data_IF_080360917097
#
_entry.id   IF_080360917097
#
_cell.length_a   1.000
_cell.length_b   1.000
_cell.length_c   1.000
_cell.angle_alpha   90.00
_cell.angle_beta   90.00
_cell.angle_gamma   90.00
#
_symmetry.space_group_name_H-M   'P 1'
#
loop_
_entity.id
_entity.type
_entity.pdbx_description
1 polymer ?
#
# COMPACT_ATOMS: atom_id res chain seq x y z
N UNK A 1 30.80 -8.51 22.97
CA UNK A 1 31.69 -8.48 22.21
C UNK A 1 31.01 -6.67 21.87
N UNK A 2 32.07 -5.51 21.72
CA UNK A 2 31.69 -4.14 21.20
C UNK A 2 31.62 -4.12 19.74
N UNK A 3 30.87 -2.84 19.83
CA UNK A 3 30.38 -3.13 18.24
C UNK A 3 31.45 -2.67 17.33
N UNK A 4 30.61 -3.06 16.10
CA UNK A 4 31.77 -3.33 14.94
C UNK A 4 32.27 -1.58 14.49
N UNK A 5 31.84 -0.70 15.17
CA UNK A 5 31.83 0.70 14.81
C UNK A 5 31.23 1.63 15.61
N UNK A 6 32.33 2.64 16.21
CA UNK A 6 32.28 3.12 17.14
C UNK A 6 30.89 4.70 16.79
N UNK A 7 30.77 4.86 15.57
CA UNK A 7 29.54 5.94 15.25
C UNK A 7 28.02 5.49 15.28
N UNK A 8 27.12 6.15 15.39
CA UNK A 8 26.29 6.48 15.38
C UNK A 8 25.51 5.99 14.21
N UNK A 9 25.01 5.16 13.54
CA UNK A 9 24.95 4.51 12.49
C UNK A 9 23.23 4.70 12.47
N UNK A 10 22.12 4.97 13.66
CA UNK A 10 20.96 4.50 13.02
C UNK A 10 20.30 5.79 12.49
N UNK A 11 19.37 5.19 12.03
CA UNK A 11 18.31 6.15 11.38
C UNK A 11 17.62 7.38 12.38
N UNK A 12 16.74 8.26 11.80
CA UNK A 12 15.92 8.90 12.57
C UNK A 12 14.78 8.59 12.72
N UNK A 13 13.94 8.45 13.55
CA UNK A 13 12.55 7.75 13.70
C UNK A 13 11.63 8.06 12.84
N UNK A 14 11.08 7.44 12.05
CA UNK A 14 9.96 8.24 10.48
C UNK A 14 8.82 8.76 11.03
N UNK A 15 8.75 9.38 10.25
CA UNK A 15 7.24 10.07 10.73
C UNK A 15 5.76 9.13 10.87
N UNK A 16 5.44 9.34 11.52
CA UNK A 16 4.16 8.50 12.15
C UNK A 16 3.12 7.86 10.74
N UNK A 17 3.01 6.19 11.06
CA UNK A 17 2.34 5.60 9.79
C UNK A 17 3.20 5.15 8.40
N UNK A 18 4.41 5.47 8.94
CA UNK A 18 5.60 5.08 7.49
C UNK A 18 6.15 4.21 8.11
N UNK A 19 6.24 3.38 9.25
CA UNK A 19 6.28 2.03 9.60
C UNK A 19 5.50 1.14 8.81
N UNK A 20 4.38 1.13 9.25
CA UNK A 20 3.62 0.45 8.63
C UNK A 20 3.26 0.55 7.35
N UNK A 21 3.32 1.39 6.60
CA UNK A 21 3.78 1.40 5.37
C UNK A 21 4.80 0.37 4.83
N UNK A 22 5.95 0.65 5.57
CA UNK A 22 7.31 0.23 5.10
C UNK A 22 7.11 -1.24 5.45
N UNK A 23 6.24 -2.12 6.53
CA UNK A 23 6.15 -3.25 7.16
C UNK A 23 4.73 -3.73 7.00
N UNK A 24 4.39 -3.60 5.65
CA UNK A 24 3.07 -4.11 5.13
C UNK A 24 3.37 -5.02 3.88
N UNK A 25 2.43 -6.14 3.77
CA UNK A 25 2.47 -7.28 2.37
C UNK A 25 1.90 -5.90 1.52
N UNK A 26 2.06 -6.56 0.47
CA UNK A 26 2.44 -6.00 -1.20
C UNK A 26 2.15 -6.40 -2.22
N UNK A 27 0.77 -6.21 -2.33
CA UNK A 27 0.57 -7.43 -3.73
C UNK A 27 0.32 -6.53 -4.94
N UNK A 28 0.25 -6.91 -5.64
CA UNK A 28 -0.10 -5.86 -7.38
C UNK A 28 -1.58 -6.99 -8.00
N UNK A 29 -2.61 -6.47 -8.06
CA UNK A 29 -3.68 -7.05 -8.42
C UNK A 29 -3.74 -6.01 -9.98
N UNK A 30 -4.52 -6.55 -10.83
CA UNK A 30 -5.03 -6.39 -12.32
C UNK A 30 -6.19 -5.16 -11.70
N UNK A 31 -6.78 -3.97 -12.01
CA UNK A 31 -7.98 -2.92 -12.33
C UNK A 31 -8.36 -3.57 -13.51
N UNK A 32 -9.45 -4.51 -13.18
CA UNK A 32 -10.62 -4.89 -14.45
C UNK A 32 -11.29 -3.33 -15.24
N UNK A 33 -11.40 -3.86 -16.38
CA UNK A 33 -12.07 -2.46 -16.93
C UNK A 33 -13.81 -1.93 -16.36
N UNK A 34 -14.08 -2.79 -15.32
CA UNK A 34 -15.39 -2.67 -14.86
C UNK A 34 -15.14 -2.02 -13.49
N UNK A 35 -13.58 -1.26 -13.38
CA UNK A 35 -13.38 -0.92 -11.75
C UNK A 35 -13.43 -1.94 -10.83
N UNK A 36 -13.28 -2.86 -11.18
CA UNK A 36 -13.26 -4.17 -9.93
C UNK A 36 -11.69 -4.33 -9.72
N UNK A 37 -11.36 -4.97 -8.42
CA UNK A 37 -10.10 -5.59 -8.37
C UNK A 37 -10.54 -6.54 -7.46
N UNK A 38 -9.97 -8.03 -7.82
CA UNK A 38 -9.95 -9.08 -6.89
C UNK A 38 -9.06 -9.67 -6.16
N UNK A 39 -9.14 -10.00 -4.38
CA UNK A 39 -7.80 -9.85 -4.05
C UNK A 39 -8.54 -11.00 -2.92
N UNK A 40 -8.14 -11.98 -2.23
CA UNK A 40 -8.05 -12.83 -1.14
C UNK A 40 -9.82 -13.13 -1.23
N UNK A 41 -10.06 -13.95 -2.22
CA UNK A 41 -11.48 -14.46 -2.30
C UNK A 41 -12.82 -12.85 -2.19
N UNK A 42 -12.30 -12.08 -1.93
CA UNK A 42 -13.44 -11.04 -2.27
C UNK A 42 -12.84 -9.83 -3.57
N UNK A 43 -14.02 -9.26 -3.87
CA UNK A 43 -14.04 -8.15 -5.66
C UNK A 43 -14.55 -7.01 -4.77
N UNK A 44 -13.01 -5.81 -4.78
CA UNK A 44 -13.60 -4.42 -4.67
C UNK A 44 -14.08 -3.05 -4.99
N UNK A 45 -15.06 -2.90 -5.47
CA UNK A 45 -15.02 -1.59 -6.71
C UNK A 45 -14.42 -0.58 -6.16
N UNK A 46 -13.76 0.01 -7.49
CA UNK A 46 -12.91 1.40 -7.28
C UNK A 46 -13.75 2.28 -7.75
N UNK A 47 -13.91 3.61 -6.58
CA UNK A 47 -14.58 4.80 -6.83
C UNK A 47 -13.55 5.96 -7.37
N UNK A 48 -12.69 5.90 -7.36
CA UNK A 48 -11.33 6.69 -8.04
C UNK A 48 -11.26 6.18 -9.29
N UNK A 49 -11.52 7.66 -10.34
CA UNK A 49 -10.67 7.37 -11.57
C UNK A 49 -9.17 7.35 -11.59
N UNK A 50 -8.43 5.92 -11.21
CA UNK A 50 -7.47 5.74 -11.91
C UNK A 50 -7.04 4.89 -12.94
N UNK A 51 -6.10 5.91 -13.78
CA UNK A 51 -5.21 5.67 -14.97
C UNK A 51 -4.17 4.79 -15.04
N UNK A 52 -4.55 3.21 -14.53
CA UNK A 52 -3.71 2.18 -14.64
C UNK A 52 -4.48 1.27 -14.76
N UNK A 53 -3.34 0.02 -15.30
CA UNK A 53 -4.03 -0.96 -15.46
C UNK A 53 -3.74 -2.11 -14.48
N UNK A 54 -2.84 -2.00 -13.49
CA UNK A 54 -2.62 -2.38 -12.31
C UNK A 54 -2.82 -1.60 -10.69
N UNK A 55 -3.21 -2.56 -10.00
CA UNK A 55 -2.81 -1.09 -8.30
C UNK A 55 -2.21 -2.15 -7.41
N UNK A 56 -1.45 -1.48 -6.59
CA UNK A 56 -1.06 -2.20 -5.20
C UNK A 56 -1.71 -2.31 -4.34
N UNK A 57 -2.10 -3.39 -3.72
CA UNK A 57 -2.41 -3.42 -2.14
C UNK A 57 -1.82 -3.74 -1.06
N UNK A 58 -1.96 -2.63 -0.11
CA UNK A 58 -0.82 -2.77 0.87
C UNK A 58 -2.04 -3.91 2.13
N UNK A 59 -1.59 -4.82 2.52
CA UNK A 59 -2.08 -5.39 3.31
C UNK A 59 -1.27 -4.91 5.01
N UNK A 60 -1.81 -4.00 5.55
CA UNK A 60 -1.15 -3.80 7.07
C UNK A 60 -1.20 -4.56 8.20
N UNK A 61 -0.09 -4.43 8.91
CA UNK A 61 -0.46 -5.27 10.41
C UNK A 61 -1.46 -5.06 11.29
N UNK A 62 -2.41 -3.54 10.81
CA UNK A 62 -3.64 -3.71 11.75
C UNK A 62 -5.00 -4.25 10.89
N UNK A 63 -4.37 -5.06 9.84
CA UNK A 63 -5.47 -5.76 9.18
C UNK A 63 -6.08 -4.73 8.13
N UNK A 64 -5.49 -3.05 8.10
CA UNK A 64 -5.85 -2.71 7.10
C UNK A 64 -5.75 -2.90 5.40
N UNK A 65 -6.68 -2.64 4.58
CA UNK A 65 -5.88 -2.70 3.46
C UNK A 65 -6.53 -1.42 2.22
N UNK A 66 -5.25 -1.20 1.88
CA UNK A 66 -5.04 0.15 1.35
C UNK A 66 -4.76 0.11 0.08
N UNK A 67 -5.41 0.76 -0.98
CA UNK A 67 -5.17 0.65 -2.68
C UNK A 67 -4.41 1.33 -3.24
N UNK A 68 -3.15 1.86 -3.53
CA UNK A 68 -2.54 2.52 -4.14
C UNK A 68 -2.07 2.32 -5.97
N UNK A 69 -1.38 3.42 -6.29
CA UNK A 69 -1.00 3.28 -7.98
C UNK A 69 0.14 2.57 -7.62
N UNK A 70 0.69 1.63 -9.03
CA UNK A 70 1.77 1.05 -9.14
C UNK A 70 3.11 1.60 -9.69
N UNK A 71 3.14 3.14 -10.08
CA UNK A 71 3.96 3.58 -10.45
C UNK A 71 4.20 4.77 -9.51
N UNK A 72 5.19 4.66 -8.91
CA UNK A 72 6.60 5.38 -8.50
C UNK A 72 6.47 6.80 -8.09
N UNK A 73 7.14 6.89 -6.91
CA UNK A 73 7.44 8.48 -6.07
C UNK A 73 6.07 9.20 -5.77
N UNK A 74 5.36 8.96 -4.34
CA UNK A 74 4.64 10.19 -3.85
C UNK A 74 5.41 11.50 -3.96
N UNK A 75 4.93 12.46 -4.78
CA UNK A 75 5.02 14.07 -4.11
C UNK A 75 4.30 13.12 -2.76
N UNK A 76 4.88 13.75 -1.94
CA UNK A 76 4.23 13.31 -0.37
C UNK A 76 3.17 14.01 0.05
N UNK A 77 1.83 13.87 0.39
CA UNK A 77 1.59 12.29 0.64
C UNK A 77 0.85 11.53 -0.65
N UNK A 78 1.02 9.88 -0.82
CA UNK A 78 0.22 8.99 -1.45
C UNK A 78 -1.17 9.08 -1.83
N UNK A 79 -1.95 9.36 -2.57
CA UNK A 79 -3.59 9.09 -2.84
C UNK A 79 -3.01 7.76 -3.14
N UNK A 80 -4.66 7.57 -1.34
CA UNK A 80 -5.24 6.30 -1.41
C UNK A 80 -6.15 6.28 -2.58
N UNK A 81 -6.44 5.31 -3.04
CA UNK A 81 -7.52 4.98 -3.98
C UNK A 81 -8.73 4.06 -3.36
N UNK A 82 -10.04 4.67 -3.43
CA UNK A 82 -11.26 4.67 -2.56
C UNK A 82 -11.81 3.61 -2.94
N UNK A 83 -11.58 2.40 -2.57
CA UNK A 83 -12.73 1.15 -2.70
C UNK A 83 -13.52 0.57 -1.59
N UNK A 84 -14.42 0.00 -2.17
CA UNK A 84 -15.18 -1.08 -1.33
C UNK A 84 -15.17 -2.51 -1.17
N UNK A 85 -15.61 -3.05 -0.43
CA UNK A 85 -15.72 -4.73 -0.48
C UNK A 85 -17.17 -4.72 -1.30
N UNK A 86 -17.52 -5.43 -2.43
CA UNK A 86 -18.87 -5.80 -2.88
C UNK A 86 -19.22 -6.97 -1.78
N UNK A 87 -20.36 -7.34 -1.32
CA UNK A 87 -21.37 -8.18 -0.57
C UNK A 87 -21.65 -9.47 -2.09
N UNK A 88 -21.22 -10.25 -1.89
CA UNK A 88 -22.12 -11.67 -2.83
C UNK A 88 -23.77 -11.78 -2.91
#
# INVERSE_FOLDING_TARGET
MPPAQRTDLHRSCPARGELTRILCIKTKRVLRRDWTVAHNGHIYQVHTNVRATQVVLEERLDGTLRMTHPWRKPMWPPRAILAAAVST
#
